data_IF_470079826752
#
_entry.id   IF_470079826752
#
_cell.length_a   1.000
_cell.length_b   1.000
_cell.length_c   1.000
_cell.angle_alpha   90.00
_cell.angle_beta   90.00
_cell.angle_gamma   90.00
#
_symmetry.space_group_name_H-M   'P 1'
#
loop_
_entity.id
_entity.type
_entity.pdbx_description
1 polymer ?
#
# COMPACT_ATOMS: atom_id res chain seq x y z
N UNK A 1 15.90 6.36 5.95
CA UNK A 1 14.08 6.23 5.65
C UNK A 1 14.22 6.24 4.02
N UNK A 2 12.75 5.59 3.20
CA UNK A 2 13.14 5.73 1.92
C UNK A 2 11.31 5.48 1.87
N UNK A 3 11.21 5.97 0.12
CA UNK A 3 10.18 5.68 -0.80
C UNK A 3 10.01 4.23 -1.45
N UNK A 4 9.06 3.95 -1.10
CA UNK A 4 8.50 2.50 -2.48
C UNK A 4 7.65 2.81 -2.99
N UNK A 5 8.08 3.04 -4.17
CA UNK A 5 6.33 3.43 -5.19
C UNK A 5 6.16 2.12 -5.69
N UNK A 6 4.43 1.85 -5.86
CA UNK A 6 4.18 0.60 -6.60
C UNK A 6 4.53 -0.57 -5.76
N UNK A 7 3.79 -0.04 -4.36
CA UNK A 7 4.53 -1.46 -3.50
C UNK A 7 3.62 -2.58 -3.49
N UNK A 8 3.97 -3.73 -3.29
CA UNK A 8 3.36 -4.93 -3.23
C UNK A 8 2.77 -5.06 -1.55
N UNK A 9 1.58 -5.27 -1.88
CA UNK A 9 0.91 -5.76 -0.27
C UNK A 9 0.97 -6.82 0.04
N UNK A 10 2.03 -7.18 0.71
CA UNK A 10 2.38 -8.80 1.76
C UNK A 10 1.20 -8.40 2.99
N UNK A 11 0.00 -9.68 2.77
CA UNK A 11 -0.97 -9.52 3.64
C UNK A 11 -1.07 -9.98 5.02
N UNK A 12 -1.07 -9.46 6.31
CA UNK A 12 -0.72 -10.27 7.50
C UNK A 12 -1.85 -11.36 7.55
N UNK A 13 -0.83 -12.14 8.23
CA UNK A 13 -1.38 -13.65 8.24
C UNK A 13 -2.96 -13.01 9.50
N UNK A 14 -2.90 -12.32 10.48
CA UNK A 14 -4.34 -12.10 10.50
C UNK A 14 -5.42 -11.56 9.67
N UNK A 15 -5.01 -10.55 8.61
CA UNK A 15 -6.00 -10.08 7.90
C UNK A 15 -6.44 -11.33 7.17
N UNK A 16 -5.67 -12.01 6.97
CA UNK A 16 -5.61 -13.74 5.82
C UNK A 16 -6.78 -14.61 6.80
N UNK A 17 -6.67 -14.76 7.80
CA UNK A 17 -7.18 -15.67 8.68
C UNK A 17 -8.54 -15.13 8.63
N UNK A 18 -8.88 -13.79 9.42
CA UNK A 18 -9.64 -13.09 9.43
C UNK A 18 -10.80 -13.15 8.35
N UNK A 19 -10.11 -12.71 7.27
CA UNK A 19 -11.10 -12.05 6.10
C UNK A 19 -10.91 -12.76 4.42
N UNK A 20 -9.60 -13.18 4.44
CA UNK A 20 -9.05 -13.84 3.32
C UNK A 20 -9.79 -15.68 3.10
N UNK A 21 -9.45 -15.96 4.26
CA UNK A 21 -9.35 -17.77 4.15
C UNK A 21 -10.98 -18.02 3.97
N UNK A 22 -12.05 -17.37 4.24
CA UNK A 22 -12.96 -17.73 3.47
C UNK A 22 -13.45 -17.98 2.15
N UNK A 23 -12.42 -17.10 1.25
CA UNK A 23 -12.69 -17.32 -0.23
C UNK A 23 -11.42 -18.33 -0.46
N UNK A 24 -11.22 -19.30 0.09
CA UNK A 24 -10.27 -19.93 -0.25
C UNK A 24 -11.01 -21.32 -1.39
N UNK A 25 -10.45 -21.48 -2.67
CA UNK A 25 -10.85 -21.75 -4.02
C UNK A 25 -11.75 -21.32 -4.90
N UNK A 26 -11.51 -20.12 -4.66
CA UNK A 26 -12.39 -18.92 -5.07
C UNK A 26 -11.59 -18.20 -6.14
N UNK A 27 -11.62 -18.01 -7.28
CA UNK A 27 -10.50 -17.77 -8.41
C UNK A 27 -10.69 -16.25 -8.48
N UNK A 28 -11.73 -15.93 -9.08
CA UNK A 28 -12.42 -14.93 -8.95
C UNK A 28 -11.93 -13.68 -7.77
N UNK A 29 -12.44 -14.26 -6.91
CA UNK A 29 -11.93 -13.23 -5.71
C UNK A 29 -10.01 -12.72 -5.33
N UNK A 30 -9.91 -13.61 -6.02
CA UNK A 30 -8.42 -12.92 -5.82
C UNK A 30 -7.60 -12.59 -6.75
N UNK A 31 -8.44 -12.88 -8.45
CA UNK A 31 -7.89 -11.84 -9.50
C UNK A 31 -8.37 -10.19 -9.76
N UNK A 32 -9.84 -10.69 -9.02
CA UNK A 32 -11.00 -8.80 -8.80
C UNK A 32 -9.95 -8.31 -8.09
N UNK A 33 -9.34 -8.58 -7.21
CA UNK A 33 -8.28 -7.83 -5.77
C UNK A 33 -6.80 -7.77 -6.52
N UNK A 34 -6.52 -8.33 -7.80
CA UNK A 34 -5.00 -8.18 -7.75
C UNK A 34 -4.18 -9.56 -7.18
N UNK A 35 -4.64 -10.22 -5.82
CA UNK A 35 -4.02 -11.19 -4.83
C UNK A 35 -3.41 -12.33 -5.77
N UNK A 36 -2.23 -12.63 -5.29
CA UNK A 36 -1.53 -13.66 -5.84
C UNK A 36 -1.14 -14.88 -4.64
N UNK A 37 -1.16 -15.46 -4.30
CA UNK A 37 -0.39 -16.84 -3.55
C UNK A 37 0.50 -16.92 -3.57
N UNK A 38 1.34 -17.31 -2.78
CA UNK A 38 3.31 -17.79 -2.92
C UNK A 38 3.03 -19.29 -1.37
N UNK A 39 3.83 -20.59 -1.75
CA UNK A 39 4.26 -21.25 -0.46
C UNK A 39 5.28 -20.46 -0.02
N UNK A 40 5.05 -20.08 1.02
CA UNK A 40 6.49 -19.53 1.95
C UNK A 40 7.62 -20.16 1.93
N UNK A 41 7.49 -21.64 1.46
CA UNK A 41 8.99 -22.47 1.83
C UNK A 41 9.99 -22.07 0.42
N UNK A 42 8.69 -22.11 -0.48
CA UNK A 42 9.75 -22.37 -1.91
C UNK A 42 9.73 -21.08 -3.05
N UNK A 43 8.78 -19.77 -1.96
CA UNK A 43 8.10 -18.81 -3.23
C UNK A 43 7.39 -19.35 -4.82
N UNK A 44 6.77 -20.20 -4.96
CA UNK A 44 6.46 -20.73 -5.70
C UNK A 44 5.01 -20.08 -5.76
N UNK A 45 4.44 -19.70 -6.75
CA UNK A 45 2.95 -19.46 -7.13
C UNK A 45 2.20 -20.48 -6.99
N UNK A 46 1.12 -20.08 -6.54
CA UNK A 46 -0.24 -21.56 -6.27
C UNK A 46 -1.28 -21.10 -6.86
N UNK A 47 -1.49 -21.90 -7.65
CA UNK A 47 -2.95 -21.55 -8.17
C UNK A 47 -3.95 -21.11 -6.98
N UNK A 48 -5.12 -19.77 -6.58
CA UNK A 48 -5.81 -19.77 -6.08
C UNK A 48 -7.31 -20.96 -5.77
N UNK A 49 -7.14 -21.94 -7.04
CA UNK A 49 -8.60 -23.17 -7.13
C UNK A 49 -8.24 -23.88 -5.92
N UNK A 50 -6.85 -24.45 -6.08
CA UNK A 50 -6.66 -26.01 -4.99
C UNK A 50 -6.08 -25.70 -3.70
N UNK A 51 -6.28 -24.11 -3.23
CA UNK A 51 -6.01 -23.55 -2.15
C UNK A 51 -6.86 -23.99 -1.09
N UNK A 52 -6.89 -24.68 -0.02
CA UNK A 52 -7.92 -24.68 1.69
C UNK A 52 -7.80 -23.64 1.86
N UNK A 53 -9.38 -23.47 2.96
CA UNK A 53 -9.49 -22.42 4.13
C UNK A 53 -8.20 -22.81 5.17
N UNK A 54 -8.28 -24.11 5.24
CA UNK A 54 -7.22 -24.59 6.36
C UNK A 54 -5.41 -24.43 5.68
N UNK A 55 -5.26 -24.45 4.69
CA UNK A 55 -3.64 -24.13 4.29
C UNK A 55 -3.81 -22.11 4.46
N UNK A 56 -4.61 -21.84 4.26
CA UNK A 56 -4.43 -20.49 4.20
C UNK A 56 -4.46 -19.47 5.44
N UNK A 57 -4.97 -20.69 6.72
CA UNK A 57 -5.12 -20.25 7.67
C UNK A 57 -3.82 -20.65 8.49
N UNK A 58 -3.74 -21.52 8.34
CA UNK A 58 -2.23 -22.20 8.84
C UNK A 58 -0.86 -21.25 8.74
N UNK A 59 -0.88 -20.63 7.83
CA UNK A 59 0.25 -19.68 7.05
C UNK A 59 1.45 -20.17 6.53
N UNK A 60 0.97 -21.48 6.14
CA UNK A 60 2.11 -22.18 4.85
C UNK A 60 1.88 -21.36 3.60
N UNK A 61 0.69 -20.71 3.36
CA UNK A 61 0.98 -19.67 2.15
C UNK A 61 1.08 -18.56 2.42
N UNK A 62 1.69 -17.52 1.71
CA UNK A 62 1.51 -15.63 1.73
C UNK A 62 0.47 -15.49 0.75
N UNK A 63 -0.14 -14.37 0.56
CA UNK A 63 -1.51 -13.80 -0.03
C UNK A 63 -0.35 -12.45 -0.06
N UNK A 64 -0.09 -12.14 -1.16
CA UNK A 64 0.03 -10.63 -1.88
C UNK A 64 -0.75 -10.00 -2.63
N UNK A 65 -0.99 -8.53 -2.46
CA UNK A 65 -1.77 -7.86 -3.55
C UNK A 65 -0.76 -7.03 -3.99
N UNK A 66 -0.68 -7.27 -5.70
CA UNK A 66 0.25 -6.17 -6.65
C UNK A 66 -0.08 -5.43 -6.43
N UNK A 67 1.06 -4.32 -6.68
CA UNK A 67 1.34 -2.97 -7.02
C UNK A 67 0.79 -2.25 -7.88
N UNK A 68 0.43 -0.70 -7.63
CA UNK A 68 -0.72 -0.16 -8.53
C UNK A 68 -1.82 0.05 -7.84
N UNK A 69 -2.60 0.18 -9.29
CA UNK A 69 -3.91 0.49 -9.26
C UNK A 69 -5.10 -0.45 -8.24
N UNK A 70 -5.83 0.00 -7.58
CA UNK A 70 -6.52 -0.76 -6.71
C UNK A 70 -5.68 -1.64 -5.12
N UNK A 71 -4.20 -1.27 -5.60
CA UNK A 71 -3.34 -1.65 -3.78
C UNK A 71 -3.97 -0.64 -2.68
N UNK A 72 -4.23 -1.99 -1.77
CA UNK A 72 -5.10 -0.88 -0.48
C UNK A 72 -3.45 0.38 0.01
N UNK A 73 -2.93 -0.05 -0.07
CA UNK A 73 -1.41 1.14 -0.07
C UNK A 73 -1.57 2.17 -1.02
N UNK A 74 -1.75 2.32 -1.94
CA UNK A 74 -1.68 3.21 -2.82
C UNK A 74 -0.53 2.84 -3.92
N UNK A 75 0.05 4.23 -4.18
CA UNK A 75 0.88 3.68 -5.02
C UNK A 75 2.12 4.39 -4.32
N UNK A 76 2.30 4.40 -2.98
CA UNK A 76 3.77 4.89 -2.75
C UNK A 76 3.61 4.90 -0.76
N UNK A 77 4.56 4.04 -0.23
CA UNK A 77 5.21 3.91 1.14
C UNK A 77 6.10 4.87 1.61
N UNK A 78 6.25 5.81 2.54
CA UNK A 78 6.98 6.02 3.07
C UNK A 78 7.72 5.33 4.03
N UNK A 79 8.96 4.94 4.43
CA UNK A 79 9.28 3.86 5.30
C UNK A 79 10.66 5.18 6.60
N UNK A 80 9.73 4.41 7.68
CA UNK A 80 10.94 5.46 8.70
C UNK A 80 11.17 4.36 9.80
N UNK A 81 11.94 4.04 10.29
CA UNK A 81 12.60 3.13 11.61
C UNK A 81 11.72 3.18 12.65
N UNK A 82 11.16 2.15 12.94
CA UNK A 82 10.45 1.75 13.93
C UNK A 82 10.25 0.23 14.10
N UNK A 83 9.79 -0.32 15.69
CA UNK A 83 9.41 -1.61 15.59
C UNK A 83 8.16 -2.34 15.71
N UNK A 84 7.33 -1.14 15.10
CA UNK A 84 5.99 -1.89 14.82
C UNK A 84 5.94 -1.89 13.63
N UNK A 85 6.49 -2.50 12.41
CA UNK A 85 6.31 -2.09 11.26
C UNK A 85 5.39 -0.75 10.64
N UNK A 86 5.18 0.07 11.04
CA UNK A 86 4.23 0.94 10.61
C UNK A 86 4.92 1.75 9.98
N UNK A 87 4.05 2.52 9.18
CA UNK A 87 4.49 3.17 7.20
C UNK A 87 3.44 4.63 7.14
N UNK A 88 4.06 5.24 6.89
CA UNK A 88 2.81 6.46 6.04
C UNK A 88 2.54 5.59 5.00
N UNK A 89 1.44 5.91 3.98
CA UNK A 89 1.26 5.26 2.82
C UNK A 89 -0.05 5.88 1.89
N UNK A 90 0.15 6.01 0.96
CA UNK A 90 -1.35 6.52 -0.20
C UNK A 90 -2.29 5.35 -0.23
N UNK A 91 -3.63 5.66 -0.48
CA UNK A 91 -4.85 4.85 -0.64
C UNK A 91 -5.72 4.45 -1.41
N UNK A 92 -6.32 3.29 -1.89
CA UNK A 92 -7.04 3.45 -3.07
C UNK A 92 -8.28 3.67 -2.41
N UNK A 93 -8.39 3.71 -1.04
CA UNK A 93 -10.16 4.08 -0.54
C UNK A 93 -9.93 5.92 -0.08
N UNK A 94 -10.14 6.52 -1.21
CA UNK A 94 -9.85 8.36 -0.56
C UNK A 94 -10.78 8.85 0.42
N UNK A 95 -12.12 8.10 -0.09
CA UNK A 95 -13.32 8.11 1.19
C UNK A 95 -12.83 8.22 2.31
N UNK A 96 -11.88 7.63 2.94
CA UNK A 96 -11.79 7.75 4.46
C UNK A 96 -11.22 9.23 4.48
N UNK A 97 -10.64 10.05 3.99
CA UNK A 97 -10.61 11.19 4.30
C UNK A 97 -11.44 12.19 4.55
N UNK A 98 -12.61 12.10 4.17
CA UNK A 98 -14.01 12.70 4.04
C UNK A 98 -14.93 11.87 5.67
N UNK A 99 -14.42 11.23 6.32
CA UNK A 99 -15.12 10.80 7.67
C UNK A 99 -14.41 10.91 8.68
N UNK A 100 -14.82 11.45 9.28
CA UNK A 100 -15.09 12.23 11.40
C UNK A 100 -14.43 11.13 11.69
N UNK A 101 -14.67 9.67 12.01
CA UNK A 101 -13.66 8.77 12.26
C UNK A 101 -13.26 8.00 11.36
N UNK A 102 -11.74 8.76 11.62
CA UNK A 102 -10.40 8.11 10.50
C UNK A 102 -10.05 6.57 11.22
N UNK A 103 -10.44 5.91 12.36
CA UNK A 103 -9.59 4.89 12.55
C UNK A 103 -9.87 3.26 11.79
N UNK A 104 -9.34 3.55 10.77
CA UNK A 104 -9.72 2.37 9.49
C UNK A 104 -9.12 1.53 9.15
N UNK A 105 -7.63 1.79 10.03
CA UNK A 105 -6.50 1.32 9.70
C UNK A 105 -5.58 0.26 11.13
N UNK A 106 -4.72 -0.82 10.56
CA UNK A 106 -4.04 -1.42 11.82
C UNK A 106 -2.58 -1.35 12.26
N UNK A 107 -2.84 0.46 12.35
CA UNK A 107 -1.77 0.94 12.70
C UNK A 107 -0.93 1.77 11.78
N UNK A 108 -1.36 1.51 10.52
CA UNK A 108 -0.62 2.28 9.69
C UNK A 108 -1.11 3.95 9.17
N UNK A 109 -0.08 4.96 8.61
CA UNK A 109 -1.06 5.93 8.63
C UNK A 109 -1.24 6.42 6.95
N UNK A 110 -2.48 7.05 7.01
CA UNK A 110 -2.97 7.12 5.56
C UNK A 110 -2.39 8.44 4.91
N UNK A 111 -1.54 9.48 3.86
CA UNK A 111 -1.67 10.11 3.55
C UNK A 111 -2.18 10.61 2.40
N UNK A 112 -3.51 11.97 2.37
CA UNK A 112 -4.53 12.46 1.52
C UNK A 112 -3.50 12.90 0.25
N UNK A 113 -2.17 13.02 0.50
CA UNK A 113 -1.69 13.86 -0.87
C UNK A 113 -0.13 13.19 -0.81
N UNK A 114 -0.13 12.43 -1.17
CA UNK A 114 0.62 11.40 -0.90
C UNK A 114 2.03 12.06 -2.11
N UNK A 115 1.99 12.36 -3.59
CA UNK A 115 2.88 13.09 -4.34
C UNK A 115 3.37 14.15 -3.92
N UNK A 116 2.61 15.28 -3.27
CA UNK A 116 2.76 16.27 -3.14
C UNK A 116 3.97 16.02 -1.51
N UNK A 117 3.39 15.02 -0.50
CA UNK A 117 4.53 14.89 0.36
C UNK A 117 5.61 14.15 -0.23
N UNK A 118 5.51 13.27 -1.56
CA UNK A 118 6.94 12.61 -1.62
C UNK A 118 7.80 13.85 -2.45
N UNK A 119 7.18 14.90 -3.13
CA UNK A 119 7.87 16.26 -4.10
C UNK A 119 8.51 16.73 -2.69
N UNK A 120 7.61 17.13 -1.71
CA UNK A 120 8.28 18.07 -0.36
C UNK A 120 9.83 17.72 -0.49
N UNK A 121 9.71 15.39 0.29
CA UNK A 121 10.97 15.41 0.68
C UNK A 121 11.69 15.56 -0.64
N UNK A 122 11.81 15.28 -1.66
CA UNK A 122 12.46 15.49 -2.89
C UNK A 122 12.93 16.51 -3.81
N UNK A 123 12.71 17.75 -2.71
CA UNK A 123 12.18 19.21 -3.20
C UNK A 123 13.99 19.51 -3.69
N UNK A 124 14.93 19.28 -3.20
CA UNK A 124 16.19 19.70 -3.43
C UNK A 124 17.16 18.04 -4.28
N UNK A 125 16.05 17.61 -4.98
CA UNK A 125 16.62 16.78 -5.86
C UNK A 125 16.03 17.70 -7.41
N UNK A 126 16.92 16.61 -8.65
CA UNK A 126 16.60 17.04 -9.99
C UNK A 126 14.88 16.67 -10.37
N UNK A 127 14.86 17.96 -11.57
CA UNK A 127 13.40 17.38 -12.12
C UNK A 127 12.97 15.98 -12.82
N UNK A 128 14.21 15.75 -13.32
CA UNK A 128 14.17 14.65 -13.13
C UNK A 128 13.90 13.00 -12.97
N UNK A 129 14.54 13.27 -11.75
CA UNK A 129 13.73 12.36 -10.56
C UNK A 129 12.69 12.43 -10.17
N UNK A 130 12.01 13.86 -10.59
CA UNK A 130 10.38 14.16 -9.79
C UNK A 130 9.31 13.73 -11.18
N UNK A 131 10.04 13.86 -12.39
CA UNK A 131 9.37 13.47 -13.43
C UNK A 131 9.44 11.63 -13.33
N UNK A 132 10.17 11.18 -13.12
CA UNK A 132 10.39 9.31 -12.93
C UNK A 132 9.27 9.14 -11.37
N UNK A 133 9.11 9.65 -10.86
CA UNK A 133 8.23 9.53 -9.43
C UNK A 133 6.75 9.94 -9.90
N UNK A 134 6.43 10.78 -10.74
CA UNK A 134 5.25 11.13 -11.25
C UNK A 134 4.90 9.94 -12.43
N UNK A 135 5.48 9.72 -13.19
CA UNK A 135 5.27 8.74 -14.37
C UNK A 135 5.20 7.10 -13.88
N UNK A 136 6.15 6.88 -12.53
CA UNK A 136 5.86 5.00 -11.95
C UNK A 136 5.03 5.49 -11.47
N UNK A 137 4.20 6.59 -10.63
CA UNK A 137 2.72 6.57 -9.73
C UNK A 137 2.01 6.76 -10.56
N UNK A 138 2.14 6.60 -12.18
CA UNK A 138 0.76 6.67 -13.23
C UNK A 138 0.44 5.43 -13.85
N UNK A 139 1.86 4.48 -13.70
CA UNK A 139 1.13 2.96 -14.48
C UNK A 139 1.41 2.42 -13.63
N UNK A 140 0.58 1.41 -14.37
CA UNK A 140 0.31 -0.15 -13.60
C UNK A 140 1.56 -0.98 -14.17
N UNK A 141 2.48 -1.63 -13.28
CA UNK A 141 3.53 -2.23 -13.54
C UNK A 141 3.36 -3.67 -13.90
N UNK A 142 1.97 -4.27 -13.64
CA UNK A 142 1.35 -5.76 -14.01
C UNK A 142 0.94 -6.19 -14.63
N UNK A 143 0.78 -6.87 -15.30
CA UNK A 143 -0.18 -7.41 -16.13
C UNK A 143 -1.99 -7.79 -15.66
N UNK A 144 -2.82 -7.12 -16.54
CA UNK A 144 -3.97 -7.71 -16.39
C UNK A 144 -4.92 -8.46 -16.81
N UNK A 145 -6.02 -9.36 -16.12
CA UNK A 145 -6.53 -10.11 -17.28
C UNK A 145 -7.98 -9.69 -17.42
N UNK A 146 -8.69 -9.34 -19.18
CA UNK A 146 -9.81 -9.26 -19.29
C UNK A 146 -10.63 -10.01 -19.22
N UNK A 147 -11.97 -9.86 -19.02
CA UNK A 147 -13.01 -10.32 -19.16
C UNK A 147 -13.23 -11.93 -19.42
N UNK A 148 -12.25 -11.85 -20.68
CA UNK A 148 -12.41 -13.09 -21.89
C UNK A 148 -11.02 -13.74 -21.47
N UNK A 149 -10.65 -13.28 -20.40
CA UNK A 149 -9.17 -13.99 -19.73
C UNK A 149 -7.99 -14.03 -20.34
N UNK A 150 -7.79 -12.64 -21.29
CA UNK A 150 -6.57 -12.57 -22.24
C UNK A 150 -5.52 -11.92 -20.79
N UNK A 151 -4.18 -12.25 -21.35
CA UNK A 151 -3.58 -11.38 -20.40
C UNK A 151 -3.27 -9.74 -21.44
N UNK A 152 -3.31 -8.69 -20.49
CA UNK A 152 -3.55 -7.54 -21.02
C UNK A 152 -1.83 -7.04 -20.04
N UNK A 153 -0.66 -6.91 -21.19
CA UNK A 153 0.79 -6.40 -20.37
C UNK A 153 0.40 -4.86 -20.96
N UNK A 154 0.66 -3.63 -19.87
CA UNK A 154 0.62 -2.33 -19.91
C UNK A 154 1.88 -2.07 -20.22
N UNK A 155 1.81 -0.80 -21.60
CA UNK A 155 3.00 -0.16 -22.43
C UNK A 155 3.40 0.73 -21.73
N UNK A 156 4.87 0.19 -21.10
CA UNK A 156 5.38 0.96 -20.03
C UNK A 156 6.72 1.02 -20.90
N UNK A 157 7.64 2.70 -20.29
CA UNK A 157 8.42 3.09 -20.50
C UNK A 157 9.34 2.59 -19.29
N UNK A 158 9.92 1.29 -19.32
CA UNK A 158 11.09 1.08 -18.32
C UNK A 158 12.07 1.68 -17.96
N UNK A 159 12.67 2.75 -18.90
CA UNK A 159 13.57 3.68 -18.24
C UNK A 159 13.53 4.83 -17.67
N UNK A 160 12.15 5.34 -17.46
CA UNK A 160 11.22 5.80 -16.82
C UNK A 160 11.40 5.42 -15.21
N UNK A 161 10.85 4.03 -15.38
CA UNK A 161 10.58 3.52 -13.62
C UNK A 161 11.44 3.50 -12.56
N UNK A 162 11.03 4.05 -11.11
CA UNK A 162 11.36 3.57 -10.35
C UNK A 162 10.80 3.35 -8.97
N UNK A 163 11.01 2.52 -8.03
CA UNK A 163 10.56 1.49 -7.69
C UNK A 163 11.23 1.78 -5.89
N UNK A 164 12.04 2.71 -6.10
CA UNK A 164 12.36 2.96 -4.67
C UNK A 164 13.50 4.05 -4.92
N UNK A 165 13.35 5.19 -3.88
CA UNK A 165 14.13 6.24 -3.52
C UNK A 165 14.34 6.30 -1.66
N UNK A 166 15.45 6.92 -1.61
CA UNK A 166 16.19 7.08 -0.51
C UNK A 166 16.14 8.84 -0.31
N UNK A 167 15.19 8.46 1.47
CA UNK A 167 14.95 10.60 1.51
C UNK A 167 16.43 10.69 1.93
N UNK A 168 16.84 11.35 1.60
CA UNK A 168 17.88 12.57 2.54
C UNK A 168 18.01 13.58 1.85
N UNK A 169 18.28 14.51 2.63
CA UNK A 169 17.97 14.81 4.13
C UNK A 169 16.49 14.30 5.02
N UNK A 170 17.15 12.85 6.11
CA UNK A 170 16.39 12.71 6.84
C UNK A 170 15.44 13.96 7.25
N UNK A 171 14.01 13.88 7.44
CA UNK A 171 13.40 14.66 8.25
C UNK A 171 12.29 13.53 9.28
N UNK A 172 12.54 14.36 10.33
CA UNK A 172 12.33 13.29 11.86
C UNK A 172 10.84 13.61 11.57
N UNK A 173 9.74 12.39 11.90
CA UNK A 173 8.51 12.26 11.79
C UNK A 173 8.14 11.95 13.76
N UNK A 174 7.00 12.65 13.99
CA UNK A 174 6.45 12.52 15.48
C UNK A 174 5.35 12.24 15.38
N UNK A 175 5.05 10.70 16.13
CA UNK A 175 3.69 10.60 15.93
C UNK A 175 2.81 11.01 17.13
N UNK A 176 1.86 11.72 17.66
CA UNK A 176 1.72 11.96 19.01
C UNK A 176 -0.08 11.90 19.08
N UNK A 177 -0.41 11.63 20.31
CA UNK A 177 -1.99 10.98 20.56
C UNK A 177 -2.21 12.36 21.47
N UNK A 178 -3.20 13.21 20.96
CA UNK A 178 -3.87 14.19 21.52
C UNK A 178 -4.79 13.99 21.07
N UNK A 179 -5.70 14.59 22.61
CA UNK A 179 -7.58 14.76 22.19
C UNK A 179 -7.79 16.22 22.21
N UNK A 180 -6.77 17.03 22.82
CA UNK A 180 -6.97 18.56 22.51
C UNK A 180 -6.20 18.66 22.08
N UNK A 181 -6.22 19.84 21.15
CA UNK A 181 -5.00 20.48 20.07
C UNK A 181 -5.40 22.04 19.95
N UNK A 182 -4.92 22.85 20.19
CA UNK A 182 -4.74 24.05 20.04
C UNK A 182 -4.44 24.71 18.41
N UNK A 183 -5.49 24.81 17.77
CA UNK A 183 -5.24 25.26 16.37
C UNK A 183 -4.36 26.95 15.84
N UNK A 184 -3.84 26.59 14.80
CA UNK A 184 -3.19 27.80 14.62
C UNK A 184 -3.91 29.44 14.28
N UNK A 185 -5.16 29.64 14.47
CA UNK A 185 -5.91 30.34 14.82
C UNK A 185 -6.09 30.60 16.58
N UNK A 186 -5.40 29.67 17.17
CA UNK A 186 -5.91 30.07 18.68
C UNK A 186 -7.02 28.95 19.11
N UNK A 187 -7.70 28.38 18.19
CA UNK A 187 -8.68 27.84 18.99
C UNK A 187 -8.69 26.63 19.12
N UNK A 188 -9.61 25.93 20.60
CA UNK A 188 -9.09 24.80 21.37
C UNK A 188 -9.57 23.44 20.56
N UNK A 189 -9.38 22.86 20.06
CA UNK A 189 -10.49 21.63 19.35
C UNK A 189 -10.27 20.40 20.46
N UNK A 190 -11.41 19.68 20.62
CA UNK A 190 -11.12 18.40 21.30
C UNK A 190 -11.90 17.33 20.59
N UNK A 191 -11.70 15.98 20.69
CA UNK A 191 -11.24 14.88 19.40
C UNK A 191 -11.61 14.08 20.79
N UNK A 192 -12.79 12.79 20.49
CA UNK A 192 -13.18 11.77 21.23
C UNK A 192 -11.96 11.19 21.30
N UNK A 193 -11.69 10.34 22.23
CA UNK A 193 -10.77 9.27 22.74
C UNK A 193 -11.19 7.62 22.07
N UNK A 194 -10.20 7.29 21.17
CA UNK A 194 -10.88 6.32 20.04
C UNK A 194 -10.18 5.14 20.92
#
# INVERSE_FOLDING_TARGET
>A
TRMDINPKWIIPQSIVRKDIAAHAGNVDYFHSRNYYITERKTGQRIDPSIVSYDALRSGVYRVTQEGGEGNVLGRIIFRFANNFAIYLHDTSTRSAFGRENRSVSHGCIRVERPYDLAEFLLSDKSEVLLDKLRYSMSVNTHDKVDDEGNIISPQIDKSRLIYSVKIDPQIPVFITYQTIYQMPDGQIRHYNDV
#
